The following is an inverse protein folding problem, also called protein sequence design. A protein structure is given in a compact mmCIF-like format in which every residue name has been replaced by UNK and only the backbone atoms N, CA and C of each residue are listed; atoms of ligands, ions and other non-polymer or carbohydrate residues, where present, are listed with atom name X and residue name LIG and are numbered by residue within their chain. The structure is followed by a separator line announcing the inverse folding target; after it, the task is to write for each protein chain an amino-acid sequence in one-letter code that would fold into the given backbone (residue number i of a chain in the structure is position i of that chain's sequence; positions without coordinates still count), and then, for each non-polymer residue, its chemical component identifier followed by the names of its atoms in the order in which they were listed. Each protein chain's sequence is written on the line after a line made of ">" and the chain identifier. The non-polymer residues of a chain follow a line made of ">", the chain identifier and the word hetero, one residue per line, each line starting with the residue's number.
data_IF_184912343292
#
_entry.id   IF_184912343292
#
_cell.length_a   1.000
_cell.length_b   1.000
_cell.length_c   1.000
_cell.angle_alpha   90.00
_cell.angle_beta   90.00
_cell.angle_gamma   90.00
#
_symmetry.space_group_name_H-M   'P 1'
#
loop_
_entity.id
_entity.type
_entity.pdbx_description
1 polymer ?
#
# COMPACT_ATOMS: atom_id res chain seq x y z
N UNK A 1 -60.18 2.16 19.78
CA UNK A 1 -59.04 2.94 19.67
C UNK A 1 -57.85 3.16 20.59
N UNK A 2 -57.43 2.94 21.78
CA UNK A 2 -56.42 2.48 22.56
C UNK A 2 -55.12 1.56 21.68
N UNK A 3 -55.67 0.39 21.20
CA UNK A 3 -55.14 -0.57 20.62
C UNK A 3 -54.55 -0.02 19.11
N UNK A 4 -55.01 1.40 18.56
CA UNK A 4 -54.89 1.97 17.29
C UNK A 4 -53.57 2.85 17.88
N UNK A 5 -53.73 3.37 18.89
CA UNK A 5 -52.71 4.60 19.11
C UNK A 5 -51.71 3.33 20.11
N UNK A 6 -51.53 2.69 20.45
CA UNK A 6 -50.29 1.93 20.74
C UNK A 6 -49.74 1.67 19.80
N UNK A 7 -50.51 1.39 18.85
CA UNK A 7 -49.71 0.47 17.21
C UNK A 7 -48.95 1.83 16.21
N UNK A 8 -50.18 3.15 16.29
CA UNK A 8 -48.98 4.25 15.91
C UNK A 8 -47.53 4.57 16.56
N UNK A 9 -48.03 4.60 18.22
CA UNK A 9 -46.51 4.37 19.31
C UNK A 9 -46.26 3.60 18.93
N UNK A 10 -45.96 3.12 18.82
CA UNK A 10 -44.45 1.79 18.20
C UNK A 10 -44.26 1.73 16.94
N UNK A 11 -44.95 2.29 16.01
CA UNK A 11 -44.39 2.97 14.34
C UNK A 11 -43.55 4.02 14.73
N UNK A 12 -44.15 5.02 15.28
CA UNK A 12 -43.10 6.43 15.79
C UNK A 12 -41.80 5.92 16.33
N UNK A 13 -41.91 4.84 17.18
CA UNK A 13 -40.27 4.20 18.23
C UNK A 13 -39.45 3.63 16.80
N UNK A 14 -40.23 2.99 16.35
CA UNK A 14 -39.48 2.49 15.62
C UNK A 14 -38.73 2.65 14.52
N UNK A 15 -39.35 4.06 13.67
CA UNK A 15 -38.80 4.85 12.85
C UNK A 15 -38.01 6.01 13.65
N UNK A 16 -38.31 6.10 14.41
CA UNK A 16 -36.90 6.78 15.23
C UNK A 16 -35.97 6.07 15.81
N UNK A 17 -35.64 4.87 16.28
CA UNK A 17 -34.39 3.65 16.48
C UNK A 17 -33.88 3.52 15.02
N UNK A 18 -34.77 3.44 13.80
CA UNK A 18 -34.24 3.19 12.77
C UNK A 18 -33.84 4.18 12.15
N UNK A 19 -33.76 5.34 12.42
CA UNK A 19 -33.22 6.45 11.88
C UNK A 19 -32.25 6.61 12.60
N UNK A 20 -31.93 6.71 13.68
CA UNK A 20 -30.78 6.55 14.70
C UNK A 20 -29.66 5.69 14.50
N UNK A 21 -30.01 4.71 14.30
CA UNK A 21 -29.66 3.69 13.68
C UNK A 21 -28.66 4.44 12.37
N UNK A 22 -29.54 4.14 11.58
CA UNK A 22 -28.64 4.47 10.06
C UNK A 22 -28.04 6.06 10.08
N UNK A 23 -28.47 6.95 11.15
CA UNK A 23 -28.08 8.48 11.06
C UNK A 23 -26.20 7.96 11.97
N UNK A 24 -26.50 6.97 12.95
CA UNK A 24 -25.18 6.53 13.37
C UNK A 24 -24.36 5.81 12.33
N UNK A 25 -24.46 5.11 11.65
CA UNK A 25 -23.96 4.71 10.14
C UNK A 25 -23.03 5.77 9.54
N UNK A 26 -23.48 6.54 9.48
CA UNK A 26 -23.33 8.06 8.32
C UNK A 26 -21.60 8.52 9.11
N UNK A 27 -21.11 7.93 9.71
CA UNK A 27 -20.08 8.44 9.88
C UNK A 27 -19.56 8.51 8.79
N UNK A 28 -19.73 10.15 8.04
CA UNK A 28 -18.58 10.69 6.98
C UNK A 28 -17.49 10.60 8.13
N UNK A 29 -16.10 9.17 7.29
CA UNK A 29 -14.78 9.52 7.81
C UNK A 29 -14.36 10.79 7.09
N UNK A 30 -13.76 11.57 7.65
CA UNK A 30 -13.46 13.22 6.78
C UNK A 30 -12.11 12.33 6.54
N UNK A 31 -12.12 12.45 5.49
CA UNK A 31 -10.88 12.38 4.46
C UNK A 31 -9.74 12.56 4.78
N UNK A 32 -8.81 12.86 5.73
CA UNK A 32 -7.50 13.29 6.52
C UNK A 32 -6.68 13.35 5.51
N UNK A 33 -6.40 14.41 4.70
CA UNK A 33 -5.20 14.32 3.75
C UNK A 33 -3.56 14.10 3.96
N UNK A 34 -3.48 12.85 3.37
CA UNK A 34 -2.18 12.37 4.21
C UNK A 34 -1.18 13.48 3.73
N UNK A 35 0.27 13.48 4.42
CA UNK A 35 1.48 14.48 4.59
C UNK A 35 1.81 14.11 3.26
N UNK A 36 2.89 14.64 2.56
CA UNK A 36 3.87 14.51 1.54
C UNK A 36 3.53 14.26 0.31
N UNK A 37 2.18 14.74 -0.56
CA UNK A 37 1.45 14.52 -1.32
C UNK A 37 2.31 15.81 -2.37
N UNK A 38 2.44 15.40 -3.54
CA UNK A 38 3.17 16.39 -4.53
C UNK A 38 2.12 16.67 -5.68
N UNK A 39 2.12 17.34 -6.21
CA UNK A 39 1.30 17.83 -7.25
C UNK A 39 1.94 16.79 -8.91
N UNK A 40 1.08 16.92 -9.79
CA UNK A 40 1.24 16.69 -10.63
C UNK A 40 2.66 17.08 -11.36
N UNK A 41 3.23 18.46 -11.37
CA UNK A 41 3.99 19.10 -12.01
C UNK A 41 5.45 18.72 -11.34
N UNK A 42 5.32 18.47 -10.19
CA UNK A 42 6.53 17.89 -9.09
C UNK A 42 6.82 16.37 -9.53
N UNK A 43 5.78 15.42 -10.16
CA UNK A 43 5.77 14.03 -10.34
C UNK A 43 6.42 14.45 -11.54
N UNK A 44 5.95 15.27 -12.59
CA UNK A 44 6.51 15.07 -14.10
C UNK A 44 8.62 15.49 -13.64
N UNK A 45 8.02 17.03 -13.06
CA UNK A 45 10.23 17.27 -13.18
C UNK A 45 10.75 16.14 -12.58
N UNK A 46 9.83 15.21 -11.48
CA UNK A 46 10.89 14.23 -10.86
C UNK A 46 11.35 12.98 -11.85
N UNK A 47 9.94 12.31 -12.83
CA UNK A 47 10.36 12.07 -13.78
C UNK A 47 11.68 12.25 -14.73
N UNK A 48 11.12 13.25 -15.22
CA UNK A 48 12.32 13.77 -16.46
C UNK A 48 13.73 13.84 -15.87
N UNK A 49 13.77 14.61 -14.33
CA UNK A 49 14.78 14.70 -13.61
C UNK A 49 15.73 13.35 -13.43
N UNK A 50 15.07 12.10 -13.24
CA UNK A 50 15.50 10.72 -13.92
C UNK A 50 15.85 10.31 -14.74
N UNK A 51 15.44 10.58 -16.30
CA UNK A 51 15.96 10.19 -17.67
C UNK A 51 17.01 10.13 -17.66
N UNK A 52 18.44 10.93 -17.28
CA UNK A 52 19.68 10.72 -17.37
C UNK A 52 19.81 9.62 -16.56
N UNK A 53 19.33 9.03 -15.80
CA UNK A 53 19.77 7.79 -15.18
C UNK A 53 19.31 6.21 -15.85
N UNK A 54 18.08 6.89 -16.27
CA UNK A 54 17.31 5.57 -17.22
C UNK A 54 17.78 5.76 -18.80
N UNK A 55 18.53 6.43 -19.35
CA UNK A 55 19.34 6.40 -20.22
C UNK A 55 21.06 5.56 -20.28
N UNK A 56 21.49 6.21 -19.25
CA UNK A 56 22.55 5.66 -18.84
C UNK A 56 22.45 4.02 -19.00
N UNK A 57 21.39 3.56 -17.80
CA UNK A 57 21.60 1.88 -17.70
C UNK A 57 20.74 1.40 -18.81
N UNK A 58 19.89 2.01 -19.71
CA UNK A 58 19.46 1.19 -20.64
C UNK A 58 20.84 1.42 -21.70
N UNK A 59 21.22 2.53 -22.45
CA UNK A 59 22.06 2.38 -23.44
C UNK A 59 23.29 2.13 -23.35
N UNK A 60 23.62 2.75 -21.98
CA UNK A 60 25.14 2.23 -21.75
C UNK A 60 25.35 1.01 -21.08
N UNK A 61 24.50 0.38 -20.20
CA UNK A 61 24.17 -0.94 -19.50
C UNK A 61 24.10 -1.76 -20.09
N UNK A 62 22.32 -2.07 -20.14
CA UNK A 62 22.04 -3.11 -20.55
C UNK A 62 21.60 -2.84 -22.22
N UNK A 63 21.48 -1.82 -22.82
CA UNK A 63 21.61 -2.29 -24.42
C UNK A 63 20.01 -2.38 -24.78
N UNK A 64 19.12 -2.06 -24.05
CA UNK A 64 18.18 -2.13 -24.18
C UNK A 64 17.10 -1.08 -23.27
N UNK A 65 15.54 -0.56 -23.12
CA UNK A 65 15.10 0.22 -22.71
C UNK A 65 14.68 -0.33 -21.24
N UNK A 66 15.06 0.22 -20.40
CA UNK A 66 14.87 -0.32 -18.74
C UNK A 66 13.46 -0.15 -18.64
N UNK A 67 12.64 -0.82 -17.46
CA UNK A 67 11.80 -0.43 -16.88
C UNK A 67 12.02 0.97 -16.06
N UNK A 68 10.83 1.89 -15.68
CA UNK A 68 11.38 2.89 -14.94
C UNK A 68 9.93 3.28 -13.71
N UNK A 69 9.02 2.68 -14.13
CA UNK A 69 7.66 2.55 -12.56
C UNK A 69 6.99 0.98 -12.83
N UNK A 70 6.39 0.70 -12.09
CA UNK A 70 5.36 -0.13 -11.58
C UNK A 70 4.30 -0.41 -11.38
N UNK A 71 3.03 -0.97 -12.38
CA UNK A 71 1.77 -0.90 -11.52
C UNK A 71 1.45 -2.04 -10.87
N UNK A 72 0.43 -1.65 -9.73
CA UNK A 72 -0.43 -2.48 -8.89
C UNK A 72 -1.71 -1.96 -9.00
N UNK A 73 -2.94 -3.39 -9.20
CA UNK A 73 -4.02 -3.21 -9.12
C UNK A 73 -4.18 -2.98 -7.53
N UNK A 74 -4.99 -1.81 -7.15
CA UNK A 74 -5.64 -1.97 -5.83
C UNK A 74 -6.41 -3.18 -5.44
N UNK A 75 -7.18 -3.95 -5.85
CA UNK A 75 -7.35 -5.44 -5.50
C UNK A 75 -6.00 -6.03 -4.90
N UNK A 76 -5.34 -5.93 -5.23
CA UNK A 76 -3.96 -6.78 -5.09
C UNK A 76 -2.87 -5.95 -3.68
N UNK A 77 -2.75 -4.62 -3.78
CA UNK A 77 -2.29 -3.91 -2.78
C UNK A 77 -3.09 -4.49 -1.45
N UNK A 78 -4.52 -4.29 -1.21
CA UNK A 78 -5.63 -4.40 -0.33
C UNK A 78 -5.52 -6.05 0.32
N UNK A 79 -5.23 -7.07 -1.27
CA UNK A 79 -5.30 -8.46 -0.40
C UNK A 79 -3.74 -8.51 0.30
N UNK A 80 -2.61 -7.92 -0.61
CA UNK A 80 -1.11 -7.80 0.35
C UNK A 80 -1.34 -7.54 1.50
N UNK A 81 -1.74 -6.29 2.06
CA UNK A 81 -2.01 -5.55 3.12
C UNK A 81 -2.47 -6.35 3.85
N UNK A 82 -3.67 -7.31 4.22
CA UNK A 82 -3.86 -8.27 4.86
C UNK A 82 -3.83 -9.46 4.81
N UNK A 83 -2.40 -9.76 3.79
CA UNK A 83 -1.23 -10.69 3.75
C UNK A 83 -0.25 -10.85 4.53
N UNK A 84 0.38 -9.32 4.45
CA UNK A 84 1.31 -8.81 5.11
C UNK A 84 0.99 -8.89 6.95
N UNK A 85 0.21 -7.92 7.20
CA UNK A 85 -0.24 -8.09 8.86
C UNK A 85 -0.55 -9.59 8.94
N UNK A 86 -1.32 -10.44 8.74
CA UNK A 86 -1.23 -11.37 8.96
C UNK A 86 0.28 -12.42 9.46
N UNK A 87 1.02 -12.45 8.42
CA UNK A 87 2.63 -12.81 8.11
C UNK A 87 3.23 -12.09 9.26
N UNK A 88 3.17 -10.53 9.58
CA UNK A 88 3.64 -10.06 10.49
C UNK A 88 3.72 -10.35 11.78
N UNK A 89 2.29 -10.66 12.30
CA UNK A 89 1.65 -11.24 13.56
C UNK A 89 2.52 -12.71 14.11
N UNK A 90 2.39 -13.43 12.79
CA UNK A 90 3.08 -14.71 12.64
C UNK A 90 4.52 -15.02 13.44
N UNK A 91 5.08 -13.91 12.49
CA UNK A 91 6.58 -13.55 12.63
C UNK A 91 7.17 -12.90 14.25
N UNK A 92 5.61 -12.13 14.91
CA UNK A 92 5.99 -12.05 15.96
C UNK A 92 6.57 -10.14 15.90
N UNK A 93 5.58 -9.87 14.88
CA UNK A 93 6.30 -8.58 14.88
C UNK A 93 4.26 -7.91 14.70
N UNK A 94 4.53 -6.54 15.03
CA UNK A 94 2.98 -5.66 14.49
C UNK A 94 3.94 -4.39 13.31
N UNK A 95 2.90 -5.15 12.22
CA UNK A 95 2.94 -4.41 10.88
C UNK A 95 2.79 -2.70 10.88
N UNK A 96 3.63 -1.95 10.60
CA UNK A 96 3.34 -0.29 10.68
C UNK A 96 3.72 0.39 9.20
N UNK A 97 4.32 -0.29 8.45
CA UNK A 97 4.53 0.53 6.90
C UNK A 97 4.90 -0.54 5.69
N UNK A 98 4.83 -0.48 4.92
CA UNK A 98 5.59 -0.97 3.53
C UNK A 98 6.68 -0.08 2.69
N UNK A 99 7.55 -1.11 2.71
CA UNK A 99 8.91 -0.04 1.87
C UNK A 99 9.29 -0.39 0.22
N UNK A 100 9.05 0.30 -0.41
CA UNK A 100 9.46 -0.48 -2.17
C UNK A 100 10.96 -0.09 -2.28
N UNK A 101 11.58 -1.06 -2.80
CA UNK A 101 12.76 -1.56 -3.12
C UNK A 101 13.12 -1.56 -4.56
N UNK A 102 13.93 -0.86 -5.00
CA UNK A 102 14.44 -1.22 -6.52
C UNK A 102 15.45 -2.22 -6.45
N UNK A 103 14.94 -3.37 -7.69
CA UNK A 103 15.35 -4.24 -8.12
C UNK A 103 15.78 -4.90 -9.54
N UNK A 104 15.91 -5.92 -9.84
CA UNK A 104 16.46 -6.20 -11.27
C UNK A 104 16.13 -7.87 -11.42
N UNK A 105 15.15 -8.09 -12.30
CA UNK A 105 15.19 -9.78 -12.79
C UNK A 105 16.64 -10.02 -13.34
N UNK A 106 16.92 -11.63 -13.22
CA UNK A 106 17.91 -11.80 -13.32
C UNK A 106 18.22 -12.12 -15.34
N UNK A 107 19.17 -11.35 -15.84
CA UNK A 107 19.56 -11.91 -17.20
C UNK A 107 19.21 -13.19 -17.44
N UNK A 108 18.48 -13.63 -18.58
CA UNK A 108 18.32 -14.97 -19.37
C UNK A 108 18.85 -14.95 -20.67
N UNK A 109 18.51 -16.43 -21.52
CA UNK A 109 19.33 -16.48 -22.63
C UNK A 109 18.79 -15.73 -23.69
N UNK A 110 17.74 -14.90 -23.16
CA UNK A 110 16.64 -13.95 -24.37
C UNK A 110 17.12 -12.64 -24.09
N UNK A 111 17.58 -12.02 -23.14
CA UNK A 111 18.30 -11.05 -23.12
C UNK A 111 18.96 -10.70 -21.71
N UNK A 112 18.88 -9.05 -21.03
CA UNK A 112 19.26 -8.54 -19.59
C UNK A 112 17.95 -8.48 -19.17
N UNK A 113 17.86 -8.81 -17.45
CA UNK A 113 16.81 -8.54 -16.43
C UNK A 113 16.32 -7.31 -16.39
N UNK A 114 15.31 -6.75 -16.56
CA UNK A 114 14.77 -5.62 -16.48
C UNK A 114 14.44 -4.93 -15.46
N UNK A 115 14.68 -3.75 -14.66
CA UNK A 115 14.82 -2.80 -13.39
C UNK A 115 12.72 -3.26 -12.80
N UNK A 116 12.46 -3.78 -11.66
CA UNK A 116 11.21 -3.62 -10.94
C UNK A 116 11.27 -3.37 -10.22
N UNK A 117 9.77 -2.88 -9.29
CA UNK A 117 10.29 -2.45 -7.75
C UNK A 117 9.03 -3.18 -6.87
N UNK A 118 9.44 -3.62 -5.60
CA UNK A 118 8.67 -4.49 -5.03
C UNK A 118 7.88 -3.80 -3.41
N UNK A 119 7.49 -3.89 -2.85
CA UNK A 119 6.78 -3.55 -1.40
C UNK A 119 7.59 -5.01 -0.31
N UNK A 120 8.05 -4.35 0.59
CA UNK A 120 8.53 -5.33 1.74
C UNK A 120 7.88 -5.05 2.53
N UNK A 121 7.08 -5.11 3.71
CA UNK A 121 6.80 -5.07 5.02
C UNK A 121 7.53 -4.79 6.36
N UNK A 122 6.97 -4.00 6.67
CA UNK A 122 8.24 -2.97 8.00
C UNK A 122 7.24 -3.10 9.46
N UNK A 123 7.93 -3.59 10.17
CA UNK A 123 7.10 -3.64 11.57
C UNK A 123 8.16 -3.13 12.81
N UNK A 124 7.68 -3.32 14.13
CA UNK A 124 8.09 -3.64 15.36
C UNK A 124 7.96 -4.70 15.70
N UNK A 125 9.06 -5.54 17.10
CA UNK A 125 9.03 -6.79 17.09
C UNK A 125 8.15 -6.53 18.44
N UNK A 126 7.45 -7.43 18.62
CA UNK A 126 6.65 -7.70 19.41
C UNK A 126 7.40 -8.07 20.76
N UNK A 127 8.06 -6.88 22.06
CA UNK A 127 8.44 -7.43 22.77
C UNK A 127 7.50 -7.23 24.05
N UNK A 128 7.94 -9.08 25.13
CA UNK A 128 6.95 -8.97 26.12
C UNK A 128 7.19 -7.85 27.09
N UNK A 129 5.62 -7.70 27.89
CA UNK A 129 5.73 -6.68 28.92
C UNK A 129 6.70 -6.63 29.79
N UNK A 130 7.29 -8.08 30.14
CA UNK A 130 8.28 -8.05 31.33
C UNK A 130 9.72 -7.98 30.65
N UNK A 131 10.03 -7.05 29.46
CA UNK A 131 11.66 -7.20 28.67
C UNK A 131 12.05 -5.40 29.43
N UNK A 132 12.70 -5.79 30.51
CA UNK A 132 13.61 -4.30 30.55
C UNK A 132 14.16 -3.61 30.06
N UNK A 133 14.44 -4.10 28.40
CA UNK A 133 14.59 -3.78 27.56
C UNK A 133 13.84 -2.95 26.16
N UNK A 134 13.06 -1.94 26.65
CA UNK A 134 12.19 -1.03 26.06
C UNK A 134 13.05 -0.17 25.06
N UNK A 135 14.02 -0.39 24.66
CA UNK A 135 14.90 0.36 23.55
C UNK A 135 13.66 1.15 22.32
N UNK A 136 12.90 2.12 22.47
CA UNK A 136 12.25 2.14 20.98
C UNK A 136 12.47 1.87 19.86
N UNK A 137 11.99 0.87 19.57
CA UNK A 137 12.55 0.18 17.81
C UNK A 137 11.75 0.91 17.32
N UNK A 138 11.88 2.34 16.99
CA UNK A 138 11.02 3.01 16.37
C UNK A 138 10.68 2.09 14.89
N UNK A 139 9.36 2.55 14.51
CA UNK A 139 8.59 1.67 13.21
C UNK A 139 9.60 1.67 11.86
N UNK A 140 9.35 1.00 10.96
CA UNK A 140 10.06 1.05 9.39
C UNK A 140 10.86 0.16 9.54
N UNK A 141 11.07 -0.61 10.27
CA UNK A 141 12.47 -1.80 9.54
C UNK A 141 12.13 -3.00 8.76
N UNK A 142 12.62 -3.37 8.46
CA UNK A 142 12.20 -4.30 7.38
C UNK A 142 11.80 -5.63 8.40
N UNK A 143 10.76 -6.52 7.98
CA UNK A 143 10.32 -7.54 9.07
C UNK A 143 10.85 -8.56 8.26
N UNK A 144 11.96 -9.33 9.06
CA UNK A 144 12.77 -10.15 8.58
C UNK A 144 12.06 -11.65 8.33
N UNK A 145 11.97 -12.44 7.22
CA UNK A 145 11.36 -13.65 6.67
C UNK A 145 9.72 -13.05 6.30
N UNK A 146 9.20 -12.10 6.29
CA UNK A 146 8.16 -12.07 5.57
C UNK A 146 8.40 -11.72 4.25
N UNK A 147 7.19 -12.18 3.23
CA UNK A 147 6.98 -12.21 1.73
C UNK A 147 7.19 -10.75 1.38
N UNK A 148 7.78 -10.15 0.41
CA UNK A 148 7.28 -9.05 -0.40
C UNK A 148 6.10 -9.70 -1.48
N UNK A 149 5.74 -8.25 -2.21
CA UNK A 149 4.59 -8.41 -3.40
C UNK A 149 5.93 -7.88 -4.52
N UNK A 150 5.98 -8.54 -5.64
CA UNK A 150 6.26 -8.10 -6.69
C UNK A 150 5.26 -8.15 -7.89
N UNK A 151 4.59 -7.44 -7.96
CA UNK A 151 3.26 -7.45 -9.33
C UNK A 151 3.39 -6.72 -9.88
N UNK A 152 3.95 -5.98 -11.05
CA UNK A 152 4.01 -5.61 -12.15
C UNK A 152 3.88 -6.84 -12.71
N UNK A 153 2.55 -6.78 -13.38
CA UNK A 153 2.26 -7.89 -14.15
C UNK A 153 2.97 -7.93 -15.41
N UNK A 154 2.71 -9.10 -16.39
CA UNK A 154 3.67 -9.71 -17.67
C UNK A 154 4.54 -8.24 -18.46
N UNK A 155 5.79 -8.45 -17.40
CA UNK A 155 7.01 -8.21 -18.34
C UNK A 155 7.27 -6.84 -18.53
N UNK A 156 6.38 -5.59 -18.69
CA UNK A 156 6.57 -4.24 -19.63
C UNK A 156 6.34 -3.00 -18.57
N UNK A 157 6.59 -2.94 -17.24
CA UNK A 157 6.50 -1.83 -17.21
C UNK A 157 7.38 -0.91 -17.88
N UNK A 158 6.37 -0.15 -18.34
CA UNK A 158 6.86 0.65 -19.69
C UNK A 158 8.17 1.59 -19.31
N UNK A 159 9.09 1.57 -20.51
CA UNK A 159 9.91 2.90 -20.46
C UNK A 159 9.65 4.02 -20.41
N UNK A 160 8.33 4.29 -20.16
CA UNK A 160 7.67 5.62 -21.19
C UNK A 160 7.78 6.53 -19.78
N UNK A 161 7.84 7.82 -19.90
CA UNK A 161 7.99 8.91 -19.18
C UNK A 161 6.06 9.31 -18.62
N UNK A 162 6.46 9.53 -17.34
CA UNK A 162 4.94 10.26 -16.46
C UNK A 162 4.05 11.41 -17.63
N UNK A 163 3.01 11.61 -17.90
CA UNK A 163 1.98 10.44 -17.31
C UNK A 163 1.80 9.78 -18.73
N UNK A 164 1.78 8.39 -18.55
CA UNK A 164 1.24 7.11 -19.53
C UNK A 164 -0.51 7.17 -19.58
#
# INVERSE_FOLDING_TARGET
>A
MKKLLLLLIGLVIGIAVTYYYLSTNQNLEEMTKPNGLITPTEIEALDQAYNSRHTIISDSLIKTPDNRSSWYSIDEIESYLTYAKKQANTLGYTLDGLRIYAGAHPDTKEGPGLMTMFFVPTGSKNVSEGSMLTTAQGGGNDIGGADGLNKGGKGDPPSANYPQ
#
